data_IF_744519419446
#
_entry.id   IF_744519419446
#
_cell.length_a   1.000
_cell.length_b   1.000
_cell.length_c   1.000
_cell.angle_alpha   90.00
_cell.angle_beta   90.00
_cell.angle_gamma   90.00
#
_symmetry.space_group_name_H-M   'P 1'
#
loop_
_entity.id
_entity.type
_entity.pdbx_description
1 polymer ?
#
# COMPACT_ATOMS: atom_id res chain seq x y z
N UNK A 1 15.34 16.68 11.12
CA UNK A 1 15.00 16.08 9.86
C UNK A 1 16.48 14.62 9.75
N UNK A 2 15.72 13.26 9.97
CA UNK A 2 16.54 12.09 9.61
C UNK A 2 17.05 12.36 7.95
N UNK A 3 17.83 12.28 7.21
CA UNK A 3 18.28 12.09 5.71
C UNK A 3 17.97 10.39 5.75
N UNK A 4 17.11 9.62 5.54
CA UNK A 4 17.04 8.54 4.79
C UNK A 4 17.56 8.41 3.37
N UNK A 5 17.93 7.50 2.87
CA UNK A 5 17.53 7.37 1.19
C UNK A 5 16.76 6.04 1.14
N UNK A 6 15.55 6.24 0.40
CA UNK A 6 14.71 5.33 0.33
C UNK A 6 15.50 4.27 -0.29
N UNK A 7 14.72 2.91 -0.04
CA UNK A 7 15.01 1.63 -0.18
C UNK A 7 14.08 1.30 -1.92
N UNK A 8 14.78 1.00 -2.80
CA UNK A 8 13.98 0.61 -4.00
C UNK A 8 13.68 -1.01 -3.83
N UNK A 9 12.84 -1.14 -3.41
CA UNK A 9 11.77 -2.86 -3.13
C UNK A 9 11.80 -3.45 -4.47
N UNK A 10 11.37 -2.98 -5.77
CA UNK A 10 10.64 -3.74 -6.61
C UNK A 10 11.11 -4.53 -7.34
N UNK A 11 12.80 -4.31 -7.59
CA UNK A 11 13.32 -4.48 -8.18
C UNK A 11 13.61 -6.04 -8.24
N UNK A 12 13.74 -6.66 -7.50
CA UNK A 12 13.44 -8.17 -6.64
C UNK A 12 12.57 -9.04 -7.17
N UNK A 13 11.19 -8.30 -7.40
CA UNK A 13 9.94 -8.96 -7.50
C UNK A 13 9.50 -8.66 -8.79
N UNK A 14 10.12 -8.43 -9.95
CA UNK A 14 10.18 -7.60 -11.51
C UNK A 14 9.81 -9.59 -11.82
N UNK A 15 10.04 -10.33 -11.48
CA UNK A 15 9.82 -11.45 -12.34
C UNK A 15 8.49 -12.39 -12.02
N UNK A 16 7.28 -11.51 -11.53
CA UNK A 16 6.24 -11.65 -10.75
C UNK A 16 5.42 -10.83 -11.05
N UNK A 17 5.04 -10.03 -12.60
CA UNK A 17 4.60 -8.91 -12.61
C UNK A 17 2.85 -9.03 -11.47
N UNK A 18 2.34 -10.25 -12.20
CA UNK A 18 1.28 -10.35 -11.55
C UNK A 18 0.41 -10.42 -9.83
N UNK A 19 2.01 -11.48 -9.43
CA UNK A 19 1.22 -11.79 -7.79
C UNK A 19 1.50 -10.22 -7.39
N UNK A 20 0.54 -8.90 -7.10
CA UNK A 20 0.68 -8.16 -6.55
C UNK A 20 0.25 -8.40 -5.43
N UNK A 21 -0.44 -9.29 -4.69
CA UNK A 21 -1.18 -9.64 -3.53
C UNK A 21 -0.02 -10.33 -2.55
N UNK A 22 1.23 -11.02 -3.29
CA UNK A 22 2.67 -11.08 -2.67
C UNK A 22 3.08 -9.95 -2.37
N UNK A 23 3.23 -8.96 -3.08
CA UNK A 23 4.47 -7.48 -2.98
C UNK A 23 3.12 -7.10 -2.13
N UNK A 24 1.70 -6.95 -1.50
CA UNK A 24 0.88 -5.86 -0.69
C UNK A 24 1.69 -6.80 0.13
N UNK A 25 1.45 -8.00 0.18
CA UNK A 25 2.87 -9.00 1.85
C UNK A 25 3.67 -8.44 2.37
N UNK A 26 4.79 -8.22 1.23
CA UNK A 26 5.96 -7.64 1.44
C UNK A 26 6.21 -6.35 2.15
N UNK A 27 5.33 -5.43 1.42
CA UNK A 27 5.24 -4.50 1.80
C UNK A 27 4.50 -3.94 3.37
N UNK A 28 3.53 -4.48 3.95
CA UNK A 28 3.30 -4.86 4.88
C UNK A 28 4.17 -4.96 6.24
N UNK A 29 5.20 -6.28 5.87
CA UNK A 29 5.87 -6.48 6.69
C UNK A 29 7.43 -5.43 6.21
N UNK A 30 7.85 -4.46 5.67
CA UNK A 30 8.63 -3.82 5.10
C UNK A 30 8.46 -2.58 5.87
N UNK A 31 7.28 -2.25 6.46
CA UNK A 31 7.00 -1.07 6.98
C UNK A 31 7.38 -1.31 8.46
N UNK A 32 7.54 -2.26 9.16
CA UNK A 32 8.07 -2.70 10.23
C UNK A 32 9.56 -2.34 10.27
N UNK A 33 10.26 -2.47 9.40
CA UNK A 33 11.87 -2.47 9.32
C UNK A 33 12.35 -1.15 8.62
N UNK A 34 11.43 -0.97 7.10
CA UNK A 34 12.58 0.02 6.36
C UNK A 34 11.05 0.99 5.97
N UNK A 35 10.67 2.12 6.94
CA UNK A 35 9.67 2.81 6.90
C UNK A 35 9.97 4.07 5.46
N UNK A 36 11.07 3.82 4.74
CA UNK A 36 11.48 4.18 3.37
C UNK A 36 11.68 4.07 2.41
N UNK A 37 10.75 3.40 2.23
CA UNK A 37 11.01 2.56 0.69
C UNK A 37 9.96 3.06 -0.80
N UNK A 38 10.10 2.64 -1.83
CA UNK A 38 9.78 2.73 -3.09
C UNK A 38 9.06 1.57 -3.52
N UNK A 39 7.91 1.73 -4.08
CA UNK A 39 7.40 0.72 -4.67
C UNK A 39 6.77 0.90 -6.30
N UNK A 40 7.12 0.14 -7.13
CA UNK A 40 6.14 0.00 -8.27
C UNK A 40 5.27 -0.58 -9.14
N UNK A 41 4.45 -0.38 -9.75
CA UNK A 41 3.59 -0.23 -10.53
C UNK A 41 2.80 -0.37 -11.85
N UNK A 42 3.28 -1.20 -12.64
CA UNK A 42 2.82 -1.64 -13.67
C UNK A 42 1.44 -1.23 -14.12
N UNK A 43 0.29 -2.19 -13.93
CA UNK A 43 -0.85 -2.35 -14.30
C UNK A 43 -1.75 -1.37 -13.96
N UNK A 44 -2.94 -1.17 -15.06
CA UNK A 44 -4.03 -1.03 -15.18
C UNK A 44 -5.38 -0.97 -14.37
N UNK A 45 -4.89 -0.88 -13.31
CA UNK A 45 -5.75 -2.03 -11.97
C UNK A 45 -5.67 -0.94 -10.77
N UNK A 46 -6.72 -0.11 -10.27
CA UNK A 46 -7.15 0.59 -9.10
C UNK A 46 -6.69 -0.07 -8.09
N UNK A 47 -6.73 -1.52 -7.78
CA UNK A 47 -7.01 -2.69 -6.63
C UNK A 47 -5.05 -2.36 -6.46
N UNK A 48 -4.84 -3.06 -7.25
CA UNK A 48 -3.32 -3.44 -7.62
C UNK A 48 -2.31 -1.87 -7.36
N UNK A 49 -2.81 -0.67 -8.01
CA UNK A 49 -2.21 0.75 -7.31
C UNK A 49 -2.06 1.20 -6.03
N UNK A 50 -3.32 0.15 -5.28
CA UNK A 50 -3.26 0.47 -4.03
C UNK A 50 -2.89 -0.25 -3.13
N UNK A 51 -2.82 -1.55 -3.69
CA UNK A 51 -2.11 -2.35 -2.82
C UNK A 51 -0.69 -2.54 -2.34
N UNK A 52 0.12 -1.12 -3.53
CA UNK A 52 1.29 -0.99 -3.55
C UNK A 52 1.62 0.80 -3.16
N UNK A 53 0.75 1.09 -2.27
CA UNK A 53 0.88 2.42 -2.34
C UNK A 53 2.06 2.33 -1.07
N UNK A 54 3.28 3.11 -1.08
CA UNK A 54 3.87 3.16 -0.11
C UNK A 54 4.81 4.99 -0.01
N UNK A 55 6.00 4.98 1.00
CA UNK A 55 6.35 6.65 1.33
C UNK A 55 6.38 7.09 -0.16
N UNK A 56 7.32 6.79 -1.22
CA UNK A 56 7.49 6.59 -2.48
C UNK A 56 6.82 5.69 -3.44
N UNK A 57 5.58 5.96 -4.10
CA UNK A 57 5.35 4.96 -4.96
C UNK A 57 5.21 5.71 -6.50
N UNK A 58 5.45 5.19 -7.51
CA UNK A 58 5.86 5.13 -8.73
C UNK A 58 4.63 4.17 -9.53
N UNK A 59 3.51 4.98 -9.56
CA UNK A 59 2.01 4.48 -10.15
C UNK A 59 2.24 4.36 -11.91
N UNK A 60 2.32 2.99 -12.39
CA UNK A 60 2.15 3.40 -14.09
C UNK A 60 3.58 3.81 -14.62
N UNK A 61 5.03 3.57 -13.70
CA UNK A 61 6.02 3.65 -14.09
C UNK A 61 6.62 4.04 -15.95
N UNK A 62 6.05 3.41 -16.61
CA UNK A 62 5.93 3.08 -18.20
C UNK A 62 4.81 3.57 -18.94
N UNK A 63 3.78 4.88 -17.94
CA UNK A 63 2.25 5.33 -18.55
C UNK A 63 3.14 5.85 -20.21
N UNK A 64 4.09 6.86 -19.93
CA UNK A 64 4.11 7.95 -21.04
C UNK A 64 4.43 7.49 -22.26
N UNK A 65 4.90 5.74 -22.50
CA UNK A 65 5.80 4.97 -23.53
C UNK A 65 4.44 3.80 -23.97
N UNK A 66 3.16 3.41 -22.76
CA UNK A 66 2.39 2.47 -22.60
C UNK A 66 0.75 2.80 -23.15
N UNK A 67 0.37 2.99 -24.80
CA UNK A 67 -0.38 3.42 -25.18
C UNK A 67 -1.92 2.79 -24.60
N UNK A 68 -1.82 2.11 -24.00
CA UNK A 68 -2.93 1.56 -23.25
C UNK A 68 -3.11 1.61 -21.85
N UNK A 69 -2.16 2.70 -21.22
CA UNK A 69 -2.63 3.69 -19.87
C UNK A 69 -3.83 3.84 -19.91
N UNK A 70 -4.29 3.51 -18.77
CA UNK A 70 -5.42 4.20 -18.11
C UNK A 70 -5.54 5.59 -17.13
N UNK A 71 -5.37 6.74 -18.73
CA UNK A 71 -5.30 8.11 -17.40
C UNK A 71 -6.20 8.66 -16.93
N UNK A 72 -7.72 8.02 -17.14
CA UNK A 72 -8.29 8.59 -15.53
C UNK A 72 -8.16 7.62 -14.07
N UNK A 73 -7.74 6.47 -15.12
CA UNK A 73 -7.74 5.36 -13.44
C UNK A 73 -6.41 5.63 -12.84
N UNK A 74 -5.31 5.99 -12.96
CA UNK A 74 -3.89 6.58 -12.96
C UNK A 74 -4.24 7.95 -12.14
N UNK A 75 -4.81 8.85 -12.92
CA UNK A 75 -5.28 9.89 -12.03
C UNK A 75 -5.49 9.57 -10.79
N UNK A 76 -6.83 9.01 -10.79
CA UNK A 76 -7.72 8.59 -9.64
C UNK A 76 -6.48 8.50 -8.88
N UNK A 77 -5.66 7.42 -8.85
CA UNK A 77 -4.59 6.82 -8.00
C UNK A 77 -3.85 7.72 -7.28
N UNK A 78 -3.43 8.89 -8.24
CA UNK A 78 -2.15 10.15 -7.79
C UNK A 78 -2.81 10.42 -6.80
N UNK A 79 -4.05 10.59 -7.00
CA UNK A 79 -4.92 11.76 -6.46
C UNK A 79 -5.24 10.86 -5.00
N UNK A 80 -5.39 10.39 -4.90
CA UNK A 80 -5.57 9.14 -3.86
C UNK A 80 -4.76 9.49 -2.86
N UNK A 81 -3.17 8.93 -3.64
CA UNK A 81 -2.05 9.10 -2.61
C UNK A 81 -1.92 10.41 -2.50
N UNK A 82 -1.71 11.27 -3.14
CA UNK A 82 -1.19 12.65 -2.73
C UNK A 82 -2.02 13.39 -1.62
N UNK A 83 -3.46 12.48 -1.26
CA UNK A 83 -4.10 12.61 0.17
C UNK A 83 -3.24 11.86 0.90
N UNK A 84 -2.76 10.95 1.23
CA UNK A 84 -2.25 9.92 2.10
C UNK A 84 -0.91 9.69 2.35
N UNK A 85 -0.14 10.57 1.65
CA UNK A 85 1.32 10.59 1.66
C UNK A 85 1.56 10.67 2.69
N UNK A 86 1.19 11.77 3.13
CA UNK A 86 1.92 12.88 4.40
C UNK A 86 1.76 11.96 5.73
N UNK A 87 1.06 10.53 5.32
CA UNK A 87 0.42 10.00 6.93
C UNK A 87 1.57 8.76 6.80
N UNK A 88 2.40 8.66 5.72
CA UNK A 88 3.16 7.42 6.16
C UNK A 88 4.69 7.89 6.52
N UNK A 89 4.77 9.04 7.31
CA UNK A 89 5.53 8.90 8.12
C UNK A 89 5.31 9.42 9.67
N UNK A 90 3.85 8.68 10.39
CA UNK A 90 3.09 8.22 11.66
C UNK A 90 3.57 6.84 12.23
N UNK A 91 2.64 6.85 12.54
CA UNK A 91 2.73 5.41 13.29
C UNK A 91 1.99 4.24 12.69
N UNK A 92 3.14 3.10 12.47
CA UNK A 92 2.09 1.91 11.38
C UNK A 92 1.94 0.99 12.24
N UNK A 93 0.76 0.85 12.34
CA UNK A 93 -0.09 -0.42 12.53
C UNK A 93 -0.12 -1.61 11.89
N UNK A 94 -0.36 -3.14 11.90
CA UNK A 94 -0.70 -3.93 11.13
C UNK A 94 -1.87 -4.21 11.79
N UNK A 95 -3.29 -4.27 10.56
CA UNK A 95 -4.35 -4.33 11.34
C UNK A 95 -4.78 -5.76 11.09
N UNK A 96 -4.11 -6.76 10.24
CA UNK A 96 -4.17 -8.23 9.81
C UNK A 96 -3.21 -8.50 10.21
N UNK A 97 -3.14 -10.09 10.72
CA UNK A 97 -2.11 -11.34 10.93
C UNK A 97 -1.32 -11.60 9.17
N UNK A 98 -0.21 -11.49 9.28
CA UNK A 98 0.75 -11.72 7.80
C UNK A 98 0.35 -13.01 7.75
N UNK A 99 -0.53 -13.66 6.42
CA UNK A 99 0.01 -14.98 6.18
C UNK A 99 0.36 -15.49 4.92
N UNK A 100 0.79 -16.02 4.27
CA UNK A 100 1.03 -17.28 3.07
C UNK A 100 -0.30 -17.43 2.39
N UNK A 101 -1.28 -17.32 3.27
CA UNK A 101 -3.00 -17.83 2.20
C UNK A 101 -3.43 -16.31 2.05
N UNK A 102 -4.03 -16.94 0.73
CA UNK A 102 -4.49 -15.67 -0.10
C UNK A 102 -6.42 -15.37 0.33
N UNK A 103 -6.57 -16.79 0.83
CA UNK A 103 -7.89 -16.29 1.37
C UNK A 103 -8.11 -15.51 3.04
N UNK A 104 -8.04 -13.82 2.34
CA UNK A 104 -7.85 -13.36 3.52
C UNK A 104 -8.30 -12.19 3.61
N UNK A 105 -8.29 -11.11 4.20
CA UNK A 105 -8.00 -9.58 4.59
C UNK A 105 -6.65 -9.24 4.72
N UNK A 106 -6.45 -8.05 4.07
CA UNK A 106 -4.93 -7.24 4.50
C UNK A 106 -5.28 -6.16 4.67
N UNK A 107 -4.98 -5.81 5.93
CA UNK A 107 -5.60 -4.26 6.61
C UNK A 107 -3.81 -3.99 7.50
N UNK A 108 -3.68 -2.59 6.84
CA UNK A 108 -2.72 -1.58 7.55
C UNK A 108 -3.22 -0.50 8.08
N UNK A 109 -2.75 0.40 8.64
CA UNK A 109 -2.88 1.86 9.21
C UNK A 109 -1.72 2.93 9.08
N UNK A 110 -1.66 3.66 9.05
CA UNK A 110 -1.16 4.85 9.39
C UNK A 110 -1.68 5.62 10.28
N UNK A 111 -0.82 6.40 11.30
CA UNK A 111 -1.98 7.23 12.13
C UNK A 111 -0.69 8.38 12.42
N UNK A 112 -0.93 9.71 12.18
CA UNK A 112 -0.26 10.82 12.63
C UNK A 112 -0.67 11.00 14.26
N UNK A 113 -0.49 11.00 15.02
CA UNK A 113 -0.88 11.58 16.70
C UNK A 113 -0.93 13.21 16.78
N UNK A 114 0.13 13.38 15.98
CA UNK A 114 0.41 15.45 16.31
C UNK A 114 -0.51 15.66 15.72
N UNK A 115 -1.26 15.50 14.57
CA UNK A 115 -2.39 15.84 13.46
C UNK A 115 -4.09 15.24 13.99
N UNK A 116 -3.59 14.17 14.61
CA UNK A 116 -4.89 13.31 14.70
C UNK A 116 -5.33 12.83 13.92
N UNK A 117 -4.71 12.54 12.51
CA UNK A 117 -5.52 11.94 11.38
C UNK A 117 -3.89 10.85 10.94
N UNK A 118 -5.39 10.01 9.99
CA UNK A 118 -4.28 8.99 9.92
C UNK A 118 -5.32 8.30 8.13
N UNK A 119 -4.57 6.94 7.75
CA UNK A 119 -5.59 6.56 6.96
C UNK A 119 -5.21 4.59 7.23
N UNK A 120 -6.75 3.99 7.05
CA UNK A 120 -6.60 2.85 6.78
C UNK A 120 -6.84 2.18 5.53
N UNK A 121 -5.82 0.92 5.06
CA UNK A 121 -5.93 0.43 3.74
C UNK A 121 -6.46 -0.89 4.92
N UNK A 122 -7.37 -1.78 3.98
CA UNK A 122 -8.21 -2.67 3.91
C UNK A 122 -8.17 -3.07 2.56
N UNK A 123 -8.32 -4.19 1.93
CA UNK A 123 -8.45 -5.33 1.23
C UNK A 123 -8.72 -6.32 1.26
N UNK A 124 -9.67 -7.13 1.11
CA UNK A 124 -10.27 -8.11 0.77
C UNK A 124 -9.52 -8.81 -0.39
N UNK A 125 -8.53 -9.78 -0.52
CA UNK A 125 -8.30 -10.45 -1.95
C UNK A 125 -9.44 -11.09 -2.67
N UNK A 126 -9.24 -11.34 -3.62
CA UNK A 126 -10.26 -11.85 -4.65
C UNK A 126 -10.33 -13.61 -4.49
N UNK A 127 -9.38 -14.14 -4.20
CA UNK A 127 -9.62 -15.56 -3.75
C UNK A 127 -9.90 -15.74 -1.92
N UNK A 128 -10.52 -14.81 -1.55
CA UNK A 128 -11.23 -14.61 -0.09
C UNK A 128 -12.81 -15.48 -0.38
N UNK A 129 -12.74 -16.05 0.44
CA UNK A 129 -13.90 -16.78 1.04
C UNK A 129 -15.26 -16.04 2.02
N UNK A 130 -14.51 -15.14 2.46
CA UNK A 130 -14.75 -14.37 3.67
C UNK A 130 -14.82 -13.33 2.81
N UNK A 131 -16.58 -12.70 2.65
CA UNK A 131 -16.97 -11.02 1.97
C UNK A 131 -17.20 -10.17 3.04
N UNK A 132 -17.01 -10.35 4.31
CA UNK A 132 -17.08 -9.27 5.47
C UNK A 132 -15.86 -9.92 6.53
N UNK A 133 -15.53 -8.79 7.36
CA UNK A 133 -14.55 -8.99 8.15
C UNK A 133 -14.72 -7.96 9.11
N UNK A 134 -13.97 -8.29 10.59
CA UNK A 134 -14.25 -7.29 11.52
C UNK A 134 -12.79 -6.45 12.14
N UNK A 135 -12.91 -5.28 11.98
CA UNK A 135 -11.12 -5.19 11.54
C UNK A 135 -10.77 -3.54 12.95
N UNK A 136 -10.27 -4.42 13.96
CA UNK A 136 -9.87 -3.13 15.05
C UNK A 136 -8.75 -2.01 14.61
N UNK A 137 -9.09 -1.03 14.54
CA UNK A 137 -8.01 0.13 14.40
C UNK A 137 -7.55 0.72 15.46
N UNK A 138 -6.49 0.43 15.47
CA UNK A 138 -5.27 0.68 16.81
C UNK A 138 -4.55 2.17 16.77
N UNK A 139 -4.46 2.90 17.77
CA UNK A 139 -3.38 3.98 17.82
C UNK A 139 -4.66 5.00 18.24
N UNK A 140 -5.64 4.83 18.39
CA UNK A 140 -6.96 5.88 18.76
C UNK A 140 -7.23 5.91 19.91
N UNK A 141 -6.99 7.25 20.73
CA UNK A 141 -7.66 7.30 21.85
C UNK A 141 -9.09 6.66 22.10
N UNK A 142 -9.62 6.03 22.98
CA UNK A 142 -10.90 5.80 23.07
C UNK A 142 -11.72 7.16 24.02
N UNK A 143 -12.63 7.86 23.51
CA UNK A 143 -13.11 8.32 24.43
C UNK A 143 -13.72 8.16 25.23
#
# INVERSE_FOLDING_TARGET
>A
MKRGVPLHYTDWFDGNHEDYNMKGKNTQVLFKWFPYFKNEVYQNSLYKLRMNYAPFSLLKVESALDKDTDWVLLKQAYDEYDLIRKYFYGNYYTLTEWTANADRWDGRMFFDPELDEGFAFIACQETSSKLTNTICLKGLDPE
#
